data_IF_291525359882
#
_entry.id   IF_291525359882
#
_cell.length_a   1.000
_cell.length_b   1.000
_cell.length_c   1.000
_cell.angle_alpha   90.00
_cell.angle_beta   90.00
_cell.angle_gamma   90.00
#
_symmetry.space_group_name_H-M   'P 1'
#
loop_
_entity.id
_entity.type
_entity.pdbx_description
1 polymer ?
#
# COMPACT_ATOMS: atom_id res chain seq x y z
N UNK A 1 -3.17 -27.36 -16.71
CA UNK A 1 -3.34 -25.88 -17.06
C UNK A 1 -3.50 -25.34 -15.54
N UNK A 2 -2.22 -25.17 -14.70
CA UNK A 2 -1.57 -24.58 -13.32
C UNK A 2 -3.11 -23.27 -13.36
N UNK A 3 -3.67 -23.19 -12.41
CA UNK A 3 -4.24 -21.81 -11.61
C UNK A 3 -3.19 -20.88 -11.05
N UNK A 4 -2.91 -19.34 -11.93
CA UNK A 4 -1.69 -18.60 -11.79
C UNK A 4 -2.39 -17.96 -10.33
N UNK A 5 -1.81 -17.77 -9.19
CA UNK A 5 -1.48 -18.05 -7.96
C UNK A 5 -1.82 -16.16 -8.12
N UNK A 6 -2.81 -15.65 -7.96
CA UNK A 6 -3.31 -14.21 -7.90
C UNK A 6 -2.05 -13.67 -6.92
N UNK A 7 -1.37 -12.77 -7.17
CA UNK A 7 -0.71 -12.56 -6.20
C UNK A 7 -1.74 -11.04 -4.81
N UNK A 8 -1.72 -11.23 -4.09
CA UNK A 8 -1.95 -11.18 -2.46
C UNK A 8 -1.48 -9.48 -1.98
N UNK A 9 -1.94 -8.73 -2.26
CA UNK A 9 -1.71 -7.56 -1.75
C UNK A 9 -1.16 -6.85 -0.35
N UNK A 10 -0.65 -7.03 0.62
CA UNK A 10 -1.46 -6.60 2.16
C UNK A 10 -2.18 -5.25 1.56
N UNK A 11 -3.46 -5.58 2.52
CA UNK A 11 -4.00 -4.08 2.18
C UNK A 11 -3.24 -3.01 3.30
N UNK A 12 -3.03 -1.64 3.10
CA UNK A 12 -2.53 -0.86 4.35
C UNK A 12 -3.75 -0.12 4.81
N UNK A 13 -3.34 0.00 5.97
CA UNK A 13 -3.86 0.89 7.05
C UNK A 13 -4.12 2.15 6.45
N UNK A 14 -5.00 2.65 6.31
CA UNK A 14 -5.13 4.11 5.77
C UNK A 14 -5.68 4.99 6.75
N UNK A 15 -4.93 6.30 7.27
CA UNK A 15 -4.88 6.95 8.38
C UNK A 15 -5.51 8.29 7.41
N UNK A 16 -6.34 9.15 8.14
CA UNK A 16 -6.48 10.50 7.69
C UNK A 16 -5.18 11.21 8.17
N UNK A 17 -4.38 11.79 7.54
CA UNK A 17 -3.43 12.92 7.71
C UNK A 17 -3.87 14.03 8.79
N UNK A 18 -5.09 14.89 8.26
CA UNK A 18 -5.32 15.92 9.25
C UNK A 18 -6.86 15.53 9.70
N UNK A 19 -7.33 15.07 10.52
CA UNK A 19 -8.48 15.39 10.81
C UNK A 19 -9.67 16.45 10.90
N UNK A 20 -8.96 17.69 10.50
CA UNK A 20 -9.79 18.77 10.63
C UNK A 20 -9.84 19.12 9.16
N UNK A 21 -9.65 19.01 7.99
CA UNK A 21 -10.00 19.35 7.20
C UNK A 21 -11.52 18.33 6.10
N UNK A 22 -11.98 17.53 7.10
CA UNK A 22 -13.25 17.41 7.24
C UNK A 22 -14.04 16.84 8.66
N UNK A 23 -15.23 16.78 7.82
CA UNK A 23 -16.86 16.49 9.26
C UNK A 23 -15.88 15.18 9.89
N UNK A 24 -16.72 14.77 11.04
CA UNK A 24 -15.77 13.82 11.82
C UNK A 24 -16.02 12.39 11.13
N UNK A 25 -17.41 12.86 10.87
CA UNK A 25 -18.09 11.60 10.15
C UNK A 25 -17.76 11.38 8.35
N UNK A 26 -17.83 12.44 7.72
CA UNK A 26 -17.21 12.46 6.67
C UNK A 26 -15.84 11.75 6.25
N UNK A 27 -15.09 11.94 7.47
CA UNK A 27 -13.74 11.72 7.74
C UNK A 27 -13.23 9.87 7.78
N UNK A 28 -14.31 9.69 8.68
CA UNK A 28 -14.82 7.89 9.14
C UNK A 28 -15.17 7.30 7.92
N UNK A 29 -16.33 7.87 6.77
CA UNK A 29 -16.96 7.18 5.47
C UNK A 29 -15.34 7.34 4.60
N UNK A 30 -15.13 8.33 4.59
CA UNK A 30 -14.13 8.40 3.14
C UNK A 30 -12.70 7.44 4.09
N UNK A 31 -12.29 6.98 5.18
CA UNK A 31 -11.15 6.26 5.50
C UNK A 31 -11.51 4.89 5.50
N UNK A 32 -13.25 4.36 5.47
CA UNK A 32 -13.06 3.16 5.53
C UNK A 32 -13.06 2.74 3.35
N UNK A 33 -13.46 4.30 3.06
CA UNK A 33 -13.68 3.94 1.95
C UNK A 33 -12.09 3.86 1.13
N UNK A 34 -11.16 4.32 1.39
CA UNK A 34 -9.78 4.71 1.19
C UNK A 34 -9.33 2.87 1.38
N UNK A 35 -9.70 1.90 2.52
CA UNK A 35 -9.48 0.62 2.61
C UNK A 35 -10.16 -0.18 1.55
N UNK A 36 -10.99 -0.01 1.20
CA UNK A 36 -11.70 -0.64 -0.21
C UNK A 36 -13.10 -1.06 0.35
N UNK A 37 -13.53 -1.02 1.99
CA UNK A 37 -14.79 -1.35 2.16
C UNK A 37 -15.92 -0.57 1.34
N UNK A 38 -17.02 -1.76 0.90
CA UNK A 38 -17.83 -1.00 -0.13
C UNK A 38 -19.24 0.10 0.45
N UNK A 39 -20.21 0.04 0.29
CA UNK A 39 -21.10 1.57 0.70
C UNK A 39 -21.50 0.33 2.09
N UNK A 40 -22.22 -0.81 1.58
CA UNK A 40 -22.82 -1.33 2.62
C UNK A 40 -22.12 -1.79 3.64
N UNK A 41 -20.83 -2.32 3.33
CA UNK A 41 -19.54 -2.84 4.12
C UNK A 41 -19.79 -1.03 5.39
N UNK A 42 -19.29 -0.47 4.82
CA UNK A 42 -19.28 0.95 5.76
C UNK A 42 -20.27 1.20 6.40
N UNK A 43 -21.94 0.88 6.22
CA UNK A 43 -22.83 1.26 6.69
C UNK A 43 -23.19 0.49 7.94
N UNK A 44 -22.55 -0.86 7.77
CA UNK A 44 -22.91 -1.27 8.76
C UNK A 44 -21.75 -1.60 10.19
N UNK A 45 -20.57 -1.14 9.67
CA UNK A 45 -19.11 -0.72 10.53
C UNK A 45 -19.96 0.49 11.37
N UNK A 46 -20.55 1.46 10.34
CA UNK A 46 -20.80 2.37 11.21
C UNK A 46 -22.05 2.89 12.05
N UNK A 47 -22.83 1.99 11.57
CA UNK A 47 -24.32 1.77 12.53
C UNK A 47 -25.64 2.43 11.36
N UNK A 48 -25.23 2.99 10.30
CA UNK A 48 -26.08 4.18 9.64
C UNK A 48 -26.09 3.37 8.21
N UNK A 49 -27.35 4.19 7.42
CA UNK A 49 -27.20 3.34 5.81
C UNK A 49 -26.43 3.01 4.88
N UNK A 50 -26.88 2.57 3.95
CA UNK A 50 -26.08 2.72 2.79
C UNK A 50 -26.44 4.06 1.74
N UNK A 51 -27.68 4.32 1.91
CA UNK A 51 -27.66 5.54 1.07
C UNK A 51 -27.02 6.84 2.22
N UNK A 52 -27.14 6.97 3.23
CA UNK A 52 -25.77 7.55 4.03
C UNK A 52 -24.62 8.16 3.99
N UNK A 53 -24.19 6.77 3.88
CA UNK A 53 -22.89 6.38 3.35
C UNK A 53 -22.38 7.33 1.87
N UNK A 54 -23.28 6.94 1.08
CA UNK A 54 -22.97 7.69 -0.22
C UNK A 54 -23.68 8.97 -0.60
N UNK A 55 -24.63 9.35 0.63
CA UNK A 55 -24.80 10.90 0.63
C UNK A 55 -23.35 11.42 1.05
N UNK A 56 -22.66 10.52 2.42
CA UNK A 56 -21.33 11.31 3.08
C UNK A 56 -20.00 11.47 1.63
N UNK A 57 -20.18 10.47 0.89
CA UNK A 57 -18.75 10.39 -0.14
C UNK A 57 -19.63 11.14 -0.96
N UNK A 58 -20.52 11.66 -1.73
CA UNK A 58 -20.72 12.53 -2.48
C UNK A 58 -20.30 13.84 -2.30
N UNK A 59 -21.20 14.28 -0.91
CA UNK A 59 -20.92 15.63 -0.58
C UNK A 59 -18.92 15.81 -0.05
N UNK A 60 -18.29 14.53 0.00
CA UNK A 60 -16.80 14.44 -0.02
C UNK A 60 -16.06 14.96 -1.33
N UNK A 61 -16.79 13.84 -2.72
CA UNK A 61 -16.66 14.32 -3.90
C UNK A 61 -16.75 16.19 -4.27
N UNK A 62 -17.87 16.50 -3.57
CA UNK A 62 -18.04 18.14 -4.48
C UNK A 62 -16.76 18.98 -3.60
N UNK A 63 -16.81 18.83 -1.81
CA UNK A 63 -15.39 19.04 -1.61
C UNK A 63 -14.03 19.11 -2.25
N UNK A 64 -14.04 17.84 -2.73
CA UNK A 64 -12.33 17.24 -2.94
C UNK A 64 -12.42 17.61 -4.97
N UNK A 65 -13.66 18.35 -5.47
CA UNK A 65 -13.76 18.20 -7.22
C UNK A 65 -13.27 16.49 -7.65
N UNK A 66 -13.76 15.78 -7.31
CA UNK A 66 -13.53 14.54 -7.10
C UNK A 66 -14.98 13.84 -8.18
N UNK A 67 -14.92 13.64 -9.10
CA UNK A 67 -15.98 12.86 -10.19
C UNK A 67 -16.67 11.27 -10.09
N UNK A 68 -15.40 10.27 -9.12
CA UNK A 68 -16.20 9.12 -8.60
C UNK A 68 -15.56 8.69 -7.55
N UNK A 69 -15.66 7.85 -7.20
CA UNK A 69 -15.51 7.70 -5.63
C UNK A 69 -14.03 7.01 -5.99
N UNK A 70 -13.10 6.57 -6.96
CA UNK A 70 -11.69 6.79 -7.31
C UNK A 70 -11.18 7.48 -7.40
N UNK A 71 -11.72 8.20 -8.03
CA UNK A 71 -10.89 9.55 -8.02
C UNK A 71 -10.61 10.29 -6.84
N UNK A 72 -12.47 10.64 -6.07
CA UNK A 72 -11.62 11.05 -4.58
C UNK A 72 -10.60 10.32 -3.79
N UNK A 73 -10.81 8.70 -3.42
CA UNK A 73 -9.95 8.25 -2.80
C UNK A 73 -8.28 8.78 -3.70
N UNK A 74 -8.17 8.98 -4.80
CA UNK A 74 -6.87 9.30 -5.86
C UNK A 74 -6.52 10.76 -5.04
N UNK A 75 -7.50 11.66 -5.59
CA UNK A 75 -6.95 12.79 -4.61
C UNK A 75 -6.94 13.12 -3.19
N UNK A 76 -7.59 12.08 -2.43
CA UNK A 76 -7.31 12.32 -1.07
C UNK A 76 -5.82 11.36 -0.69
N UNK A 77 -5.19 10.74 -1.56
CA UNK A 77 -3.70 10.33 -1.90
C UNK A 77 -2.42 11.37 -2.41
N UNK A 78 -2.94 12.21 -3.47
CA UNK A 78 -2.04 12.86 -3.91
C UNK A 78 -2.02 14.00 -3.30
N UNK A 79 -3.20 14.77 -2.29
CA UNK A 79 -3.14 15.77 -1.59
C UNK A 79 -2.62 15.65 0.19
N UNK A 80 -2.56 14.42 -0.02
CA UNK A 80 -1.76 14.10 1.75
C UNK A 80 -3.03 14.29 2.77
N UNK A 81 -4.16 13.85 2.09
CA UNK A 81 -5.21 13.65 2.97
C UNK A 81 -5.08 12.14 3.85
N UNK A 82 -4.30 11.26 3.25
CA UNK A 82 -4.41 10.15 3.61
C UNK A 82 -2.88 10.06 3.90
N UNK A 83 -2.64 9.09 5.55
CA UNK A 83 -0.99 8.67 5.39
C UNK A 83 -1.67 7.17 5.44
N UNK A 84 -0.65 6.51 5.00
CA UNK A 84 -0.29 5.27 5.05
C UNK A 84 0.31 4.81 5.97
N UNK A 85 -0.21 4.37 7.71
CA UNK A 85 0.39 4.03 8.60
C UNK A 85 1.27 2.60 7.98
N UNK A 86 2.40 2.36 7.98
CA UNK A 86 3.31 1.30 7.75
C UNK A 86 4.50 1.03 8.41
N UNK A 87 4.48 0.28 9.55
CA UNK A 87 5.91 -0.51 10.06
C UNK A 87 7.31 0.47 10.57
N UNK A 88 5.97 1.77 11.78
CA UNK A 88 7.24 2.45 12.23
C UNK A 88 8.41 1.20 13.53
N UNK A 89 7.24 0.53 13.74
CA UNK A 89 7.95 -0.20 14.36
C UNK A 89 9.30 -1.25 14.07
N UNK A 90 9.09 -1.63 12.67
CA UNK A 90 9.59 -2.60 12.38
C UNK A 90 11.01 -1.86 11.71
N UNK A 91 10.75 0.17 10.64
CA UNK A 91 11.82 0.97 10.62
C UNK A 91 12.94 0.78 11.99
N UNK A 92 12.20 0.61 13.06
CA UNK A 92 13.15 1.03 14.66
C UNK A 92 13.59 -0.08 14.70
N UNK A 93 13.03 -1.86 15.05
CA UNK A 93 13.67 -2.69 14.65
C UNK A 93 14.85 -2.91 13.87
N UNK A 94 14.76 -2.25 12.47
CA UNK A 94 15.49 -2.61 11.44
C UNK A 94 17.06 -1.45 11.68
N UNK A 95 16.84 -0.26 12.88
CA UNK A 95 17.81 0.43 12.82
C UNK A 95 18.76 -0.06 14.14
N UNK A 96 18.12 -0.63 15.18
CA UNK A 96 18.86 -1.11 16.52
C UNK A 96 19.51 -2.56 15.65
N UNK A 97 19.55 -3.11 14.93
CA UNK A 97 19.92 -4.68 14.52
C UNK A 97 21.51 -4.22 14.88
N UNK A 98 22.83 -4.55 15.19
CA UNK A 98 23.99 -4.46 14.92
C UNK A 98 24.56 -5.15 14.26
N UNK A 99 23.75 -6.44 13.40
CA UNK A 99 24.47 -7.08 12.69
C UNK A 99 24.49 -7.34 11.11
N UNK A 100 24.14 -6.31 10.63
CA UNK A 100 24.26 -5.44 9.40
C UNK A 100 25.74 -4.58 8.75
N UNK A 101 26.30 -4.45 9.82
CA UNK A 101 27.63 -3.80 9.98
C UNK A 101 28.81 -5.12 8.85
N UNK A 102 28.33 -5.24 7.89
CA UNK A 102 29.42 -6.62 7.45
C UNK A 102 30.53 -5.77 7.72
N UNK A 103 31.40 -6.90 8.74
CA UNK A 103 32.99 -6.50 8.75
C UNK A 103 33.21 -6.94 6.69
N UNK A 104 33.56 -6.20 5.62
CA UNK A 104 34.10 -6.55 4.36
C UNK A 104 34.99 -8.25 4.78
N UNK A 105 34.60 -9.49 4.62
CA UNK A 105 35.06 -10.27 4.44
C UNK A 105 36.22 -10.17 3.87
N UNK A 106 37.02 -10.68 3.77
CA UNK A 106 38.77 -10.27 3.71
C UNK A 106 38.51 -11.42 2.20
N UNK A 107 38.50 -10.72 1.12
CA UNK A 107 38.87 -11.90 -0.52
C UNK A 107 40.14 -13.01 0.27
N UNK A 108 39.76 -13.73 1.00
CA UNK A 108 40.79 -14.82 0.80
C UNK A 108 39.94 -15.74 -0.53
N UNK A 109 41.25 -15.81 -1.26
CA UNK A 109 39.96 -16.27 -3.14
C UNK A 109 39.98 -17.71 -3.05
N UNK A 110 38.60 -18.07 -3.09
CA UNK A 110 38.17 -18.86 -4.35
C UNK A 110 36.88 -17.97 -4.43
N UNK A 111 36.64 -18.06 -5.99
CA UNK A 111 36.28 -17.10 -6.74
C UNK A 111 34.81 -18.08 -6.89
N UNK A 112 33.66 -17.69 -6.36
CA UNK A 112 32.60 -18.58 -6.10
C UNK A 112 32.11 -19.12 -7.41
N UNK A 113 31.64 -20.31 -7.56
CA UNK A 113 31.10 -21.13 -9.08
C UNK A 113 30.31 -20.48 -9.70
N UNK A 114 30.44 -19.90 -10.95
CA UNK A 114 30.04 -19.48 -11.72
C UNK A 114 28.21 -19.99 -11.94
N UNK A 115 27.35 -19.69 -10.72
CA UNK A 115 26.02 -20.01 -10.68
C UNK A 115 25.44 -19.45 -12.72
N UNK A 116 25.31 -20.71 -13.44
CA UNK A 116 24.40 -19.99 -14.58
C UNK A 116 22.80 -19.71 -14.13
N UNK A 117 22.84 -18.25 -14.43
CA UNK A 117 21.64 -18.09 -14.43
C UNK A 117 20.73 -18.45 -15.44
N UNK A 118 19.83 -19.23 -15.54
CA UNK A 118 19.04 -20.05 -16.28
C UNK A 118 17.80 -18.95 -16.16
N UNK A 119 17.13 -17.86 -17.01
CA UNK A 119 15.71 -17.89 -17.27
C UNK A 119 15.01 -18.28 -18.10
N UNK A 120 14.23 -19.34 -17.84
CA UNK A 120 13.26 -20.13 -18.69
C UNK A 120 14.04 -21.58 -19.19
N UNK A 121 13.92 -21.52 -20.39
CA UNK A 121 14.72 -23.44 -20.46
C UNK A 121 16.05 -22.66 -21.26
N UNK A 122 16.37 -21.21 -21.71
CA UNK A 122 17.48 -20.86 -22.58
C UNK A 122 18.35 -20.49 -21.72
N UNK A 123 20.22 -20.75 -21.59
CA UNK A 123 21.10 -20.09 -20.92
C UNK A 123 21.17 -18.61 -21.79
N UNK A 124 21.55 -17.79 -21.05
CA UNK A 124 21.74 -16.38 -21.42
C UNK A 124 23.65 -16.63 -21.77
N UNK A 125 23.44 -16.43 -23.17
CA UNK A 125 25.18 -16.36 -23.33
C UNK A 125 25.68 -15.33 -23.58
N UNK A 126 26.51 -15.83 -22.60
CA UNK A 126 27.93 -14.93 -22.58
C UNK A 126 28.69 -14.50 -23.97
N UNK A 127 28.55 -13.60 -23.89
CA UNK A 127 29.27 -12.90 -25.12
C UNK A 127 30.61 -12.43 -24.50
N UNK A 128 31.82 -12.89 -25.14
CA UNK A 128 33.16 -12.27 -25.11
C UNK A 128 33.96 -12.35 -25.80
N UNK A 129 34.07 -10.84 -26.21
CA UNK A 129 34.61 -10.09 -26.48
C UNK A 129 36.65 -9.97 -26.19
#
# INVERSE_FOLDING_TARGET
>A
MGRRQKPTYPRMEVELADTTLLPPRRAEVLKLAARGMSSKAIARELGISPATVEWHLDEAKDQFHALTRLDLISQGWMQGLFRARMLAWALMAFSTLPALRSRPTPMTGTRPPAVRNVIGRNAIRENRA
#
